data_IF_216615388458
#
_entry.id   IF_216615388458
#
_cell.length_a   1.000
_cell.length_b   1.000
_cell.length_c   1.000
_cell.angle_alpha   90.00
_cell.angle_beta   90.00
_cell.angle_gamma   90.00
#
_symmetry.space_group_name_H-M   'P 1'
#
loop_
_entity.id
_entity.type
_entity.pdbx_description
1 polymer ?
#
# COMPACT_ATOMS: atom_id res chain seq x y z
N UNK A 1 34.46 6.45 16.84
CA UNK A 1 34.00 7.59 17.62
C UNK A 1 32.83 8.36 16.57
N UNK A 2 32.68 8.61 15.39
CA UNK A 2 31.72 9.27 14.91
C UNK A 2 30.55 8.87 14.75
N UNK A 3 29.98 7.40 15.66
CA UNK A 3 28.75 6.72 15.27
C UNK A 3 28.18 6.84 16.79
N UNK A 4 29.27 7.39 17.86
CA UNK A 4 27.98 7.98 18.99
C UNK A 4 27.06 8.87 19.05
N UNK A 5 28.26 9.94 18.42
CA UNK A 5 27.58 11.22 18.03
C UNK A 5 26.08 11.11 17.61
N UNK A 6 26.25 10.55 16.31
CA UNK A 6 24.90 10.20 15.64
C UNK A 6 23.63 9.72 16.55
N UNK A 7 23.69 8.78 17.22
CA UNK A 7 23.25 8.11 18.05
C UNK A 7 22.40 9.05 18.99
N UNK A 8 23.24 9.50 19.59
CA UNK A 8 22.84 11.44 20.80
C UNK A 8 21.81 11.82 20.35
N UNK A 9 22.26 12.70 18.91
CA UNK A 9 21.61 13.48 18.14
C UNK A 9 20.21 12.49 17.73
N UNK A 10 20.15 11.66 17.32
CA UNK A 10 18.56 11.17 16.95
C UNK A 10 17.81 10.71 18.06
N UNK A 11 18.60 10.47 19.03
CA UNK A 11 17.61 10.20 20.17
C UNK A 11 17.36 11.12 20.79
N UNK A 12 17.87 12.67 21.25
CA UNK A 12 17.87 13.91 21.45
C UNK A 12 16.76 14.27 20.26
N UNK A 13 16.65 14.11 19.28
CA UNK A 13 15.44 14.83 18.16
C UNK A 13 14.42 14.18 18.34
N UNK A 14 13.93 12.23 18.64
CA UNK A 14 12.96 12.00 19.41
C UNK A 14 12.34 12.02 20.34
N UNK A 15 13.23 12.61 21.50
CA UNK A 15 12.98 12.99 22.64
C UNK A 15 12.62 14.28 23.09
N UNK A 16 12.73 15.44 22.06
CA UNK A 16 12.63 16.52 21.62
C UNK A 16 11.13 16.16 21.11
N UNK A 17 10.78 15.46 19.90
CA UNK A 17 10.01 15.24 19.27
C UNK A 17 8.18 15.18 20.19
N UNK A 18 8.77 14.03 20.81
CA UNK A 18 7.58 13.30 22.24
C UNK A 18 7.73 14.54 22.96
N UNK A 19 8.23 15.58 23.62
CA UNK A 19 7.84 16.18 24.46
C UNK A 19 6.94 17.59 23.89
N UNK A 20 7.54 17.60 22.24
CA UNK A 20 6.82 18.92 21.62
C UNK A 20 5.50 18.00 21.83
N UNK A 21 4.98 16.82 21.11
CA UNK A 21 3.60 16.19 21.22
C UNK A 21 2.86 16.34 22.63
N UNK A 22 3.90 15.83 23.24
CA UNK A 22 2.92 15.76 24.90
C UNK A 22 2.38 17.20 24.83
N UNK A 23 3.33 18.34 25.00
CA UNK A 23 2.93 19.45 25.08
C UNK A 23 1.47 20.07 24.20
N UNK A 24 1.59 19.72 23.27
CA UNK A 24 0.51 20.32 22.25
C UNK A 24 -0.66 19.34 22.53
N UNK A 25 -0.48 17.86 23.45
CA UNK A 25 -1.53 17.08 23.23
C UNK A 25 -2.20 17.54 24.91
N UNK A 26 -1.52 18.04 25.85
CA UNK A 26 -1.55 18.56 27.09
C UNK A 26 -2.63 20.16 26.72
N UNK A 27 -2.03 20.56 25.83
CA UNK A 27 -2.49 22.13 25.71
C UNK A 27 -4.14 21.89 25.10
N UNK A 28 -3.95 20.94 24.08
CA UNK A 28 -5.65 20.48 23.43
C UNK A 28 -6.55 19.73 24.34
N UNK A 29 -6.24 19.23 25.30
CA UNK A 29 -6.87 18.61 26.39
C UNK A 29 -7.18 19.89 27.41
N UNK A 30 -6.28 21.18 27.53
CA UNK A 30 -6.85 21.69 28.45
C UNK A 30 -7.79 22.73 27.85
N UNK A 31 -7.73 22.83 26.29
CA UNK A 31 -8.60 24.19 25.23
C UNK A 31 -9.95 23.01 25.36
N UNK A 32 -9.86 21.77 25.46
CA UNK A 32 -11.28 21.02 25.19
C UNK A 32 -12.00 20.99 26.74
N UNK A 33 -11.24 20.83 27.84
CA UNK A 33 -11.85 21.36 28.67
C UNK A 33 -12.64 22.93 29.21
N UNK A 34 -12.25 23.71 28.27
CA UNK A 34 -12.69 25.26 28.18
C UNK A 34 -14.22 25.29 27.91
N UNK A 35 -13.74 24.61 26.51
CA UNK A 35 -14.97 24.98 25.53
C UNK A 35 -16.13 23.90 25.97
N UNK A 36 -16.55 23.67 27.00
CA UNK A 36 -17.82 23.77 27.67
C UNK A 36 -18.32 24.15 28.04
N UNK A 37 -18.40 25.65 28.58
CA UNK A 37 -18.70 26.41 29.52
C UNK A 37 -19.85 27.46 27.84
N UNK A 38 -19.24 27.80 26.69
CA UNK A 38 -19.85 28.99 25.74
C UNK A 38 -19.89 29.02 24.19
N UNK A 39 -20.63 29.32 23.48
CA UNK A 39 -20.58 29.14 22.02
C UNK A 39 -19.20 30.57 21.63
N UNK A 40 -19.57 31.25 22.08
CA UNK A 40 -18.56 32.41 21.93
C UNK A 40 -16.82 32.26 22.32
N UNK A 41 -16.56 31.68 23.38
CA UNK A 41 -15.26 30.52 23.60
C UNK A 41 -14.73 29.49 22.33
N UNK A 42 -15.70 29.07 21.26
CA UNK A 42 -15.34 28.32 20.52
C UNK A 42 -14.97 28.61 19.30
N UNK A 43 -15.12 30.34 18.62
CA UNK A 43 -14.15 30.78 17.66
C UNK A 43 -12.84 30.78 18.65
N UNK A 44 -12.38 31.36 19.33
CA UNK A 44 -11.08 31.61 20.15
C UNK A 44 -10.22 30.28 19.58
N UNK A 45 -10.56 29.61 20.39
CA UNK A 45 -10.46 27.89 20.73
C UNK A 45 -9.93 27.35 19.32
N UNK A 46 -10.92 27.55 18.27
CA UNK A 46 -10.56 27.06 16.80
C UNK A 46 -9.47 27.91 16.58
N UNK A 47 -9.22 29.20 16.56
CA UNK A 47 -8.30 29.73 15.90
C UNK A 47 -7.03 29.32 16.48
N UNK A 48 -7.32 29.83 17.93
CA UNK A 48 -5.67 28.76 18.54
C UNK A 48 -5.06 27.16 17.72
N UNK A 49 -6.57 26.77 17.96
CA UNK A 49 -6.12 24.91 17.31
C UNK A 49 -5.03 24.93 16.02
N UNK A 50 -5.84 26.26 15.33
CA UNK A 50 -5.46 25.97 13.64
C UNK A 50 -4.10 26.86 13.52
N UNK A 51 -4.11 27.50 14.69
CA UNK A 51 -2.56 28.37 14.81
C UNK A 51 -1.41 27.76 15.09
N UNK A 52 -1.79 26.51 16.20
CA UNK A 52 -0.68 25.59 16.97
C UNK A 52 -0.58 24.61 15.70
N UNK A 53 -1.51 24.35 15.35
CA UNK A 53 -1.04 22.95 13.83
C UNK A 53 -0.34 23.33 12.58
N UNK A 54 -1.17 24.65 12.33
CA UNK A 54 0.01 25.60 11.57
C UNK A 54 1.40 25.89 11.69
N UNK A 55 2.24 25.82 12.94
CA UNK A 55 3.07 26.19 13.50
C UNK A 55 3.40 24.80 13.59
N UNK A 56 3.29 23.50 14.24
CA UNK A 56 3.62 22.46 14.28
C UNK A 56 3.85 21.27 12.59
N UNK A 57 3.32 21.56 11.65
CA UNK A 57 3.57 22.00 10.71
C UNK A 57 4.76 22.79 10.25
N UNK A 58 4.94 23.79 10.29
CA UNK A 58 6.35 24.49 9.34
C UNK A 58 7.24 24.04 10.52
N UNK A 59 7.38 23.80 11.52
CA UNK A 59 8.37 23.59 12.40
C UNK A 59 8.81 21.80 11.86
N UNK A 60 7.65 20.69 11.76
CA UNK A 60 8.13 19.79 11.04
C UNK A 60 8.80 19.65 9.90
N UNK A 61 8.46 20.43 8.80
CA UNK A 61 8.83 20.55 7.14
C UNK A 61 10.15 21.11 7.48
N UNK A 62 10.71 22.36 8.46
CA UNK A 62 11.89 22.96 8.86
C UNK A 62 12.98 21.72 9.41
N UNK A 63 12.52 20.64 10.26
CA UNK A 63 13.22 20.11 10.94
C UNK A 63 13.37 18.84 9.80
N UNK A 64 12.86 18.32 8.84
CA UNK A 64 13.17 17.63 7.58
C UNK A 64 14.13 18.17 7.00
N UNK A 65 13.66 19.41 5.93
CA UNK A 65 14.72 20.39 5.41
C UNK A 65 16.08 20.26 5.67
N UNK A 66 16.54 20.61 7.18
CA UNK A 66 17.79 20.60 7.88
C UNK A 66 18.41 19.15 7.61
N UNK A 67 17.64 17.94 7.63
CA UNK A 67 18.22 16.82 7.15
C UNK A 67 18.70 16.68 6.00
N UNK A 68 18.06 17.14 4.88
CA UNK A 68 18.69 16.72 3.49
C UNK A 68 19.40 17.72 3.31
N UNK A 69 19.42 18.89 3.71
CA UNK A 69 20.52 20.18 4.01
C UNK A 69 22.00 19.93 4.48
N UNK A 70 21.86 18.95 5.39
CA UNK A 70 23.20 18.38 6.23
C UNK A 70 23.24 17.55 5.15
N UNK A 71 22.73 16.21 4.48
CA UNK A 71 23.07 14.95 3.96
C UNK A 71 23.36 15.55 2.63
N UNK A 72 23.07 16.67 2.06
CA UNK A 72 23.64 17.68 0.76
C UNK A 72 24.71 17.95 0.76
N UNK A 73 25.19 18.82 2.34
CA UNK A 73 26.40 19.56 2.24
C UNK A 73 27.64 18.48 2.88
N UNK A 74 26.74 17.23 3.45
CA UNK A 74 28.07 16.05 3.59
C UNK A 74 28.67 15.41 2.47
N UNK A 75 27.20 15.37 1.19
CA UNK A 75 28.13 14.52 0.13
C UNK A 75 28.75 15.47 -0.89
N UNK A 76 28.32 17.09 -0.77
CA UNK A 76 29.17 18.36 -0.98
C UNK A 76 30.52 18.02 -1.12
N UNK A 77 31.08 17.97 0.36
CA UNK A 77 32.33 17.49 0.70
C UNK A 77 33.17 16.62 0.81
N UNK A 78 32.72 15.67 0.21
CA UNK A 78 33.00 14.24 -0.28
C UNK A 78 34.05 15.54 -1.45
N UNK A 79 35.70 14.97 -1.38
CA UNK A 79 36.21 15.80 -2.07
C UNK A 79 36.38 14.56 -3.49
N UNK A 80 35.54 15.04 -4.50
CA UNK A 80 35.09 14.29 -5.71
C UNK A 80 36.81 13.95 -6.01
N UNK A 81 37.98 14.95 -6.21
CA UNK A 81 38.67 14.87 -6.78
C UNK A 81 40.07 13.81 -6.17
N UNK A 82 39.43 12.52 -5.35
CA UNK A 82 40.14 12.27 -4.45
C UNK A 82 39.48 10.45 -4.47
N UNK A 83 38.43 10.58 -5.44
CA UNK A 83 37.82 9.38 -6.84
C UNK A 83 39.02 9.37 -8.24
N UNK A 84 40.91 9.42 -7.71
CA UNK A 84 41.53 8.89 -8.88
C UNK A 84 40.56 7.83 -9.98
N UNK A 85 40.15 8.42 -11.13
CA UNK A 85 39.55 7.29 -12.15
C UNK A 85 40.79 8.62 -13.25
N UNK A 86 41.96 9.10 -12.94
CA UNK A 86 42.91 9.92 -13.61
C UNK A 86 43.67 8.71 -14.51
N UNK A 87 43.94 8.46 -15.36
CA UNK A 87 45.19 7.88 -16.29
C UNK A 87 46.45 7.89 -15.47
N UNK A 88 46.68 8.40 -14.40
CA UNK A 88 47.99 8.20 -13.97
C UNK A 88 47.98 6.45 -12.49
N UNK A 89 47.11 6.15 -12.43
CA UNK A 89 46.71 5.12 -11.33
C UNK A 89 48.01 4.17 -12.12
N UNK A 90 48.76 3.54 -11.37
CA UNK A 90 49.35 2.19 -11.28
C UNK A 90 49.10 1.20 -12.15
N UNK A 91 48.87 0.34 -13.02
CA UNK A 91 48.16 -0.37 -13.37
C UNK A 91 47.33 -1.49 -12.78
N UNK A 92 48.63 -1.70 -11.77
CA UNK A 92 48.10 -2.86 -10.65
C UNK A 92 47.13 -2.68 -9.71
N UNK A 93 46.71 -1.65 -9.24
CA UNK A 93 46.01 -0.79 -8.24
C UNK A 93 44.73 -0.26 -9.23
N UNK A 94 44.44 -0.21 -10.71
CA UNK A 94 43.50 -0.29 -11.53
C UNK A 94 42.88 -1.12 -11.37
N UNK A 95 43.83 -2.48 -11.92
CA UNK A 95 43.56 -3.75 -12.12
C UNK A 95 42.59 -4.37 -11.01
N UNK A 96 43.00 -3.66 -9.83
CA UNK A 96 42.61 -4.59 -8.64
C UNK A 96 41.36 -3.51 -8.11
N UNK A 97 40.77 -2.34 -8.30
CA UNK A 97 39.74 -1.99 -8.23
C UNK A 97 38.57 -2.32 -9.02
N UNK A 98 39.33 -2.22 -10.28
CA UNK A 98 38.37 -2.93 -11.79
C UNK A 98 37.98 -4.03 -11.12
N UNK A 99 38.84 -5.12 -10.65
CA UNK A 99 38.88 -6.58 -10.75
C UNK A 99 37.85 -6.80 -9.47
N UNK A 100 37.52 -5.55 -8.61
CA UNK A 100 36.46 -5.43 -6.98
C UNK A 100 35.57 -5.00 -7.77
N UNK A 101 35.20 -4.17 -8.87
CA UNK A 101 33.93 -3.69 -9.46
C UNK A 101 32.80 -4.67 -10.01
N UNK A 102 34.05 -5.13 -10.72
CA UNK A 102 33.19 -6.36 -11.43
C UNK A 102 33.31 -7.43 -10.70
N UNK A 103 33.83 -7.85 -9.48
CA UNK A 103 33.84 -9.23 -8.55
C UNK A 103 31.94 -8.48 -7.79
N UNK A 104 32.17 -7.50 -6.96
CA UNK A 104 30.98 -6.74 -6.86
C UNK A 104 29.70 -6.94 -7.65
N UNK A 105 29.73 -6.39 -8.98
CA UNK A 105 28.92 -6.40 -10.19
C UNK A 105 28.18 -7.71 -10.20
N UNK A 106 29.27 -8.31 -10.46
CA UNK A 106 28.90 -9.84 -10.66
C UNK A 106 27.80 -10.84 -8.99
N UNK A 107 28.39 -10.58 -8.05
CA UNK A 107 27.72 -10.91 -7.08
C UNK A 107 26.45 -10.05 -6.55
N UNK A 108 26.53 -8.58 -7.14
CA UNK A 108 24.91 -8.13 -6.83
C UNK A 108 24.00 -8.43 -8.08
N UNK A 109 24.81 -9.23 -9.33
CA UNK A 109 24.10 -9.74 -10.77
C UNK A 109 23.54 -11.41 -9.99
N UNK A 110 24.72 -11.88 -9.53
CA UNK A 110 23.87 -13.38 -8.80
C UNK A 110 23.44 -13.23 -7.76
N UNK A 111 22.55 -12.03 -6.66
CA UNK A 111 22.17 -11.93 -5.88
C UNK A 111 20.89 -10.80 -6.00
N UNK A 112 20.30 -11.18 -7.43
CA UNK A 112 19.10 -10.63 -7.78
C UNK A 112 18.84 -11.57 -7.69
N UNK A 113 17.60 -11.86 -6.83
CA UNK A 113 16.36 -13.33 -7.17
C UNK A 113 15.90 -13.40 -8.42
N UNK A 114 15.59 -14.25 -8.42
CA UNK A 114 15.77 -15.36 -9.89
C UNK A 114 13.79 -14.50 -10.36
N UNK A 115 13.60 -14.64 -11.18
CA UNK A 115 11.87 -13.87 -10.93
C UNK A 115 11.37 -15.21 -10.58
N UNK A 116 11.16 -16.36 -10.62
CA UNK A 116 10.80 -17.20 -9.80
C UNK A 116 10.55 -17.32 -8.36
N UNK A 117 11.79 -16.45 -8.03
CA UNK A 117 12.06 -16.43 -6.37
C UNK A 117 11.37 -15.15 -5.67
N UNK A 118 11.14 -14.55 -6.92
CA UNK A 118 10.05 -13.18 -5.66
C UNK A 118 8.72 -13.60 -6.19
N UNK A 119 8.40 -14.20 -5.12
CA UNK A 119 6.89 -14.40 -4.80
C UNK A 119 6.51 -13.07 -4.33
N UNK A 120 5.55 -12.54 -4.77
CA UNK A 120 4.86 -11.27 -4.25
C UNK A 120 3.52 -11.63 -4.21
N UNK A 121 3.41 -11.27 -2.93
CA UNK A 121 1.93 -11.53 -1.90
C UNK A 121 1.15 -11.11 -3.12
N UNK A 122 0.33 -11.52 -2.93
CA UNK A 122 -1.08 -11.73 -4.23
C UNK A 122 -1.21 -10.81 -5.36
N UNK A 123 -0.16 -11.70 -5.67
CA UNK A 123 0.03 -12.00 -7.40
C UNK A 123 0.66 -13.33 -7.85
N UNK A 124 0.00 -13.87 -8.70
CA UNK A 124 -0.33 -15.00 -9.56
C UNK A 124 0.69 -15.10 -10.77
N UNK A 125 1.57 -15.29 -11.14
CA UNK A 125 2.57 -15.48 -12.40
C UNK A 125 1.70 -16.53 -13.54
N UNK A 126 1.56 -16.08 -14.72
CA UNK A 126 1.01 -17.02 -15.61
C UNK A 126 2.39 -16.84 -16.60
N UNK A 127 2.33 -17.69 -17.32
CA UNK A 127 3.27 -17.59 -18.40
C UNK A 127 3.74 -16.72 -19.44
N UNK A 128 2.97 -15.65 -18.91
CA UNK A 128 3.16 -14.29 -20.08
C UNK A 128 3.28 -13.22 -18.86
N UNK A 129 4.34 -12.35 -18.90
CA UNK A 129 5.12 -11.24 -18.23
C UNK A 129 3.79 -10.10 -18.05
N UNK A 130 2.93 -10.35 -17.59
CA UNK A 130 1.65 -9.84 -16.87
C UNK A 130 1.63 -10.33 -15.90
N UNK A 131 1.86 -10.72 -14.71
CA UNK A 131 1.29 -10.62 -13.30
C UNK A 131 -0.19 -10.42 -12.90
N UNK A 132 -0.84 -12.09 -12.26
CA UNK A 132 -2.04 -11.46 -12.07
C UNK A 132 -2.61 -11.19 -10.63
N UNK A 133 -3.21 -10.05 -10.34
CA UNK A 133 -3.25 -9.33 -9.33
C UNK A 133 -4.37 -10.45 -8.50
N UNK A 134 -4.57 -10.93 -7.96
CA UNK A 134 -5.57 -11.84 -7.26
C UNK A 134 -6.89 -11.76 -6.82
N UNK A 135 -7.07 -10.32 -5.67
CA UNK A 135 -7.57 -9.27 -4.98
C UNK A 135 -8.55 -8.90 -6.28
N UNK A 136 -7.77 -8.06 -7.58
CA UNK A 136 -8.34 -7.27 -8.62
C UNK A 136 -9.29 -8.33 -9.71
N UNK A 137 -8.26 -9.59 -9.95
CA UNK A 137 -9.17 -10.78 -10.85
C UNK A 137 -10.51 -11.42 -10.02
N UNK A 138 -10.42 -11.53 -8.69
CA UNK A 138 -11.35 -11.71 -7.83
C UNK A 138 -12.82 -10.72 -8.03
N UNK A 139 -11.86 -9.59 -7.66
CA UNK A 139 -13.85 -8.26 -8.20
C UNK A 139 -13.68 -8.23 -9.39
N UNK A 140 -12.78 -9.02 -10.13
CA UNK A 140 -13.96 -8.74 -11.64
C UNK A 140 -14.58 -9.58 -11.78
N UNK A 141 -14.63 -10.56 -11.37
CA UNK A 141 -15.45 -11.96 -11.62
C UNK A 141 -17.32 -11.27 -11.29
N UNK A 142 -17.63 -10.53 -10.55
CA UNK A 142 -18.91 -9.59 -10.05
C UNK A 142 -19.03 -9.25 -11.26
N UNK A 143 -18.21 -8.17 -12.87
CA UNK A 143 -18.31 -7.75 -13.67
C UNK A 143 -18.92 -8.51 -14.72
N UNK A 144 -18.24 -10.09 -14.65
CA UNK A 144 -18.32 -11.40 -15.75
C UNK A 144 -19.91 -11.73 -15.37
N UNK A 145 -19.74 -12.04 -14.41
CA UNK A 145 -21.22 -12.29 -14.17
C UNK A 145 -22.72 -11.86 -14.29
N UNK A 146 -22.28 -10.63 -14.04
CA UNK A 146 -23.13 -9.38 -14.74
C UNK A 146 -23.54 -9.70 -15.65
N UNK A 147 -22.43 -9.64 -16.57
CA UNK A 147 -22.06 -9.40 -18.15
C UNK A 147 -22.87 -10.65 -18.34
N UNK A 148 -22.37 -11.94 -18.13
CA UNK A 148 -23.41 -13.02 -18.28
C UNK A 148 -25.16 -13.07 -18.67
N UNK A 149 -25.28 -12.56 -17.18
CA UNK A 149 -26.47 -12.39 -17.05
C UNK A 149 -27.51 -11.57 -17.59
N UNK A 150 -26.88 -10.26 -18.02
CA UNK A 150 -27.00 -9.47 -18.85
C UNK A 150 -27.48 -9.34 -20.35
N UNK A 151 -27.04 -10.71 -20.96
CA UNK A 151 -26.98 -11.03 -22.20
C UNK A 151 -28.51 -11.60 -22.62
N UNK A 152 -29.53 -12.12 -21.81
CA UNK A 152 -30.78 -12.39 -22.13
C UNK A 152 -31.20 -10.67 -22.11
N UNK A 153 -31.23 -9.98 -21.02
CA UNK A 153 -31.99 -8.91 -20.25
C UNK A 153 -30.83 -7.69 -20.24
N UNK A 154 -30.72 -6.64 -20.49
CA UNK A 154 -30.04 -5.55 -20.05
C UNK A 154 -30.23 -5.22 -18.52
N UNK A 155 -31.66 -5.24 -18.17
CA UNK A 155 -32.04 -4.84 -17.28
C UNK A 155 -31.87 -5.25 -16.02
N UNK A 156 -30.85 -6.67 -16.01
CA UNK A 156 -30.87 -7.85 -15.19
C UNK A 156 -29.33 -7.19 -14.71
N UNK A 157 -28.27 -6.10 -15.54
CA UNK A 157 -26.95 -6.26 -15.24
C UNK A 157 -26.71 -5.10 -13.92
N UNK A 158 -25.82 -5.59 -13.32
CA UNK A 158 -25.50 -5.39 -11.90
C UNK A 158 -24.98 -3.94 -11.74
N UNK A 159 -25.84 -2.66 -11.32
CA UNK A 159 -25.66 -1.58 -11.28
C UNK A 159 -24.75 -0.66 -10.06
N UNK A 160 -24.38 -1.55 -9.45
CA UNK A 160 -23.39 -1.34 -7.94
C UNK A 160 -24.53 0.14 -7.20
N UNK A 161 -25.64 0.09 -7.04
CA UNK A 161 -26.18 1.22 -6.71
C UNK A 161 -26.82 0.26 -5.39
N UNK A 162 -26.95 -1.13 -5.67
CA UNK A 162 -27.70 -2.58 -4.25
C UNK A 162 -27.06 -2.93 -4.10
N UNK A 163 -27.17 -3.22 -2.52
CA UNK A 163 -26.29 -4.42 -2.19
C UNK A 163 -25.92 -5.75 -2.89
N UNK A 164 -25.38 -6.36 -2.66
CA UNK A 164 -25.08 -7.62 -3.99
C UNK A 164 -25.94 -8.99 -3.16
N UNK A 165 -26.24 -9.04 -2.13
CA UNK A 165 -27.72 -9.74 -1.54
C UNK A 165 -28.83 -9.81 -2.36
N UNK A 166 -29.04 -8.55 -2.30
CA UNK A 166 -30.57 -7.44 -2.86
C UNK A 166 -30.71 -7.73 -4.61
N UNK A 167 -29.56 -8.03 -4.75
CA UNK A 167 -29.06 -8.20 -6.57
C UNK A 167 -28.89 -9.56 -6.84
N UNK A 168 -28.64 -10.68 -5.96
CA UNK A 168 -28.69 -11.96 -6.49
C UNK A 168 -30.40 -12.46 -6.11
N UNK A 169 -31.14 -12.19 -5.20
CA UNK A 169 -32.65 -12.01 -4.68
C UNK A 169 -33.08 -11.18 -5.46
N UNK A 170 -32.80 -10.16 -6.27
CA UNK A 170 -33.57 -10.30 -7.53
C UNK A 170 -33.59 -10.88 -8.97
N UNK A 171 -32.50 -11.95 -9.30
CA UNK A 171 -32.09 -12.58 -10.07
C UNK A 171 -33.31 -13.76 -9.78
N UNK A 172 -33.63 -14.15 -8.59
CA UNK A 172 -33.87 -15.60 -8.39
C UNK A 172 -35.64 -14.72 -8.29
N UNK A 173 -36.24 -14.04 -8.02
CA UNK A 173 -37.32 -13.31 -8.24
C UNK A 173 -37.77 -13.71 -9.61
N UNK A 174 -36.92 -13.00 -10.60
CA UNK A 174 -36.84 -12.90 -11.67
C UNK A 174 -36.73 -14.54 -13.05
N UNK A 175 -36.57 -15.54 -11.92
CA UNK A 175 -36.36 -17.19 -12.66
C UNK A 175 -35.44 -17.61 -12.81
N UNK A 176 -34.48 -16.54 -12.94
CA UNK A 176 -32.96 -16.67 -13.19
C UNK A 176 -32.55 -17.98 -12.13
N UNK A 177 -32.74 -19.35 -13.10
CA UNK A 177 -31.98 -20.25 -12.51
C UNK A 177 -30.78 -20.33 -11.73
N UNK A 178 -30.06 -20.31 -10.54
CA UNK A 178 -28.92 -20.19 -9.73
C UNK A 178 -28.94 -21.34 -8.42
N UNK A 179 -27.35 -21.98 -8.63
CA UNK A 179 -27.86 -22.77 -7.23
C UNK A 179 -27.77 -21.83 -6.02
N UNK A 180 -28.72 -21.67 -5.36
CA UNK A 180 -27.89 -20.98 -3.52
C UNK A 180 -27.80 -21.49 -2.87
N UNK A 181 -27.00 -22.64 -3.10
CA UNK A 181 -25.83 -22.81 -2.03
C UNK A 181 -24.54 -22.09 -2.78
N UNK A 182 -23.99 -21.87 -3.81
CA UNK A 182 -23.42 -21.71 -5.00
C UNK A 182 -22.76 -19.72 -4.63
N UNK A 183 -24.46 -20.18 -4.98
CA UNK A 183 -24.53 -18.23 -4.33
C UNK A 183 -24.45 -17.53 -3.13
N UNK A 184 -24.43 -18.39 -2.25
CA UNK A 184 -24.49 -18.00 -1.04
C UNK A 184 -23.15 -18.24 -0.53
N UNK A 185 -22.26 -18.53 -0.89
CA UNK A 185 -20.98 -19.24 -0.76
C UNK A 185 -20.35 -18.20 -1.38
N UNK A 186 -20.47 -17.80 -2.66
CA UNK A 186 -19.89 -17.06 -3.97
C UNK A 186 -19.63 -15.68 -2.68
N UNK A 187 -21.06 -15.24 -2.78
CA UNK A 187 -21.25 -13.88 -1.45
C UNK A 187 -20.58 -13.51 -0.40
N UNK A 188 -20.62 -14.99 0.62
CA UNK A 188 -19.68 -14.72 1.43
C UNK A 188 -18.24 -14.41 1.15
N UNK A 189 -17.73 -15.22 -0.02
CA UNK A 189 -16.14 -15.18 -0.11
C UNK A 189 -16.08 -13.69 -0.40
N UNK A 190 -16.75 -13.28 -1.32
CA UNK A 190 -16.71 -11.73 -2.11
C UNK A 190 -16.64 -10.93 -1.46
N UNK A 191 -17.51 -10.37 -0.12
CA UNK A 191 -17.70 -9.94 0.67
C UNK A 191 -16.20 -10.36 1.77
N UNK A 192 -16.05 -11.36 2.07
CA UNK A 192 -15.09 -11.42 3.11
C UNK A 192 -13.15 -11.37 2.70
N UNK A 193 -13.64 -11.51 1.25
CA UNK A 193 -12.15 -10.60 -0.13
C UNK A 193 -12.19 -9.42 0.21
N UNK A 194 -13.10 -8.42 0.20
CA UNK A 194 -13.43 -6.94 -0.18
C UNK A 194 -13.22 -6.59 1.21
N UNK A 195 -13.42 -6.97 2.61
CA UNK A 195 -13.58 -6.67 3.84
C UNK A 195 -11.60 -6.85 4.57
N UNK A 196 -10.76 -7.56 4.04
CA UNK A 196 -9.93 -8.16 4.48
C UNK A 196 -8.94 -7.58 3.87
N UNK A 197 -8.02 -6.75 4.75
CA UNK A 197 -6.78 -5.79 4.45
C UNK A 197 -5.73 -6.65 3.73
N UNK A 198 -5.48 -8.10 4.18
CA UNK A 198 -4.44 -8.11 3.40
C UNK A 198 -4.49 -8.64 2.36
N UNK A 199 -3.01 -9.16 1.65
CA UNK A 199 -3.19 -9.50 0.22
C UNK A 199 -3.69 -11.37 -0.03
N UNK A 200 -4.25 -11.88 -1.17
CA UNK A 200 -5.18 -12.76 -1.04
C UNK A 200 -4.11 -14.11 -1.25
N UNK A 201 -4.08 -15.00 -0.80
CA UNK A 201 -3.15 -16.15 -1.04
C UNK A 201 -3.52 -16.69 -2.70
N UNK A 202 -2.58 -17.35 -3.36
CA UNK A 202 -2.96 -18.52 -4.28
C UNK A 202 -3.99 -19.51 -3.76
N UNK A 203 -3.56 -20.20 -2.51
CA UNK A 203 -4.88 -20.50 -2.42
C UNK A 203 -6.32 -19.92 -2.79
N UNK A 204 -6.43 -19.28 -1.51
CA UNK A 204 -7.75 -18.43 -1.32
C UNK A 204 -8.26 -17.95 -3.40
N UNK A 205 -7.27 -17.46 -3.67
CA UNK A 205 -7.50 -17.20 -4.92
C UNK A 205 -8.20 -18.40 -5.88
N UNK A 206 -7.36 -19.39 -6.30
CA UNK A 206 -8.45 -20.99 -6.65
C UNK A 206 -9.44 -21.03 -5.82
N UNK A 207 -9.51 -21.23 -4.52
CA UNK A 207 -10.81 -21.93 -3.88
C UNK A 207 -11.93 -20.87 -4.44
N UNK A 208 -11.60 -19.57 -4.44
CA UNK A 208 -13.05 -18.54 -4.87
C UNK A 208 -13.24 -19.03 -6.41
N UNK A 209 -12.37 -18.77 -7.20
CA UNK A 209 -12.41 -19.14 -8.50
C UNK A 209 -13.28 -20.48 -8.97
N UNK A 210 -13.10 -21.45 -7.98
CA UNK A 210 -13.56 -23.09 -7.83
C UNK A 210 -15.70 -22.20 -7.39
N UNK A 211 -15.49 -21.94 -7.02
CA UNK A 211 -16.61 -21.43 -6.28
C UNK A 211 -17.57 -20.70 -7.27
N UNK A 212 -17.00 -19.43 -8.00
CA UNK A 212 -17.59 -19.10 -8.89
C UNK A 212 -17.61 -19.49 -9.75
N UNK A 213 -16.38 -20.78 -10.75
CA UNK A 213 -17.28 -21.29 -11.72
C UNK A 213 -18.17 -22.24 -11.95
N UNK A 214 -18.31 -22.80 -10.75
CA UNK A 214 -19.43 -23.88 -10.15
C UNK A 214 -21.27 -22.74 -10.38
N UNK A 215 -20.79 -21.46 -10.22
CA UNK A 215 -21.73 -20.78 -10.03
C UNK A 215 -22.17 -20.39 -11.49
N UNK A 216 -21.23 -20.23 -11.89
CA UNK A 216 -21.51 -19.62 -13.40
C UNK A 216 -22.25 -21.07 -14.46
N UNK A 217 -21.40 -22.59 -13.97
CA UNK A 217 -22.07 -23.95 -14.59
C UNK A 217 -23.62 -23.80 -14.13
N UNK A 218 -24.02 -23.08 -13.17
CA UNK A 218 -25.36 -22.84 -12.51
C UNK A 218 -26.22 -22.77 -13.32
N UNK A 219 -25.57 -21.60 -14.03
CA UNK A 219 -26.34 -21.01 -15.01
C UNK A 219 -26.78 -21.78 -16.28
N UNK A 220 -25.85 -22.07 -16.73
CA UNK A 220 -25.72 -23.08 -18.18
C UNK A 220 -26.79 -24.50 -18.10
N UNK A 221 -27.08 -24.65 -16.82
CA UNK A 221 -28.46 -26.00 -16.76
C UNK A 221 -29.40 -26.20 -17.55
N UNK A 222 -29.39 -25.25 -18.88
CA UNK A 222 -31.22 -25.04 -19.25
C UNK A 222 -30.57 -24.87 -20.98
N UNK A 223 -30.02 -26.31 -21.10
CA UNK A 223 -30.47 -26.62 -22.57
C UNK A 223 -31.27 -27.85 -22.16
#
# INVERSE_FOLDING_TARGET
>A
MIKIWTFSSLLAMVAVTFALIGVCGLDLYIQILRIRESVAMLTTTLFILSGSLLALALFSVSILSVRKLRVARGLAQIPRNFVPINDHLPQSILLKAMQGMTESAAIRAAMKPLPHECHVDGYGRYDQDTPVHFKTAMRKTLSIFSDIVSKPDHDLAYNGHQPLQEYFDSLSARNIQLNPHFAKVYLRNYESMAQNPNEATEREYIEFMKVFSLLLRSLDVVE
#
